data_IF_769171494349
#
_entry.id   IF_769171494349
#
_cell.length_a   1.000
_cell.length_b   1.000
_cell.length_c   1.000
_cell.angle_alpha   90.00
_cell.angle_beta   90.00
_cell.angle_gamma   90.00
#
_symmetry.space_group_name_H-M   'P 1'
#
loop_
_entity.id
_entity.type
_entity.pdbx_description
1 polymer ?
#
# COMPACT_ATOMS: atom_id res chain seq x y z
N UNK A 1 -32.38 -2.62 -5.28
CA UNK A 1 -32.59 -2.04 -4.28
C UNK A 1 -31.66 -0.37 -4.05
N UNK A 2 -32.80 -0.09 -3.90
CA UNK A 2 -32.50 1.58 -4.20
C UNK A 2 -32.18 2.28 -3.08
N UNK A 3 -32.13 1.80 -1.99
CA UNK A 3 -31.77 2.37 -0.50
C UNK A 3 -30.11 2.35 -0.45
N UNK A 4 -29.76 1.17 -0.84
CA UNK A 4 -28.45 0.99 -0.69
C UNK A 4 -27.29 2.04 -1.59
N UNK A 5 -27.79 1.98 -2.81
CA UNK A 5 -27.78 3.03 -3.68
C UNK A 5 -27.45 4.59 -3.48
N UNK A 6 -28.76 4.66 -2.64
CA UNK A 6 -28.79 6.45 -2.21
C UNK A 6 -28.03 6.48 -1.27
N UNK A 7 -27.59 5.32 -0.22
CA UNK A 7 -26.42 5.56 0.98
C UNK A 7 -25.24 5.79 0.71
N UNK A 8 -24.82 4.97 -0.43
CA UNK A 8 -23.79 4.73 -0.93
C UNK A 8 -23.70 6.00 -1.85
N UNK A 9 -24.32 7.01 -2.44
CA UNK A 9 -24.37 7.83 -3.38
C UNK A 9 -24.02 9.25 -1.99
N UNK A 10 -24.59 8.92 -0.95
CA UNK A 10 -24.73 10.10 0.27
C UNK A 10 -23.30 9.68 0.93
N UNK A 11 -22.32 8.83 1.12
CA UNK A 11 -21.27 8.69 1.47
C UNK A 11 -20.21 8.75 0.66
N UNK A 12 -20.49 8.70 -0.58
CA UNK A 12 -19.92 8.82 -1.60
C UNK A 12 -19.60 10.73 -1.50
N UNK A 13 -20.25 11.55 -1.60
CA UNK A 13 -20.72 12.89 -1.37
C UNK A 13 -19.76 13.73 -0.35
N UNK A 14 -20.57 13.28 1.00
CA UNK A 14 -19.51 13.48 2.05
C UNK A 14 -18.04 13.15 2.02
N UNK A 15 -17.61 11.68 1.41
CA UNK A 15 -16.52 11.94 1.42
C UNK A 15 -15.86 12.64 0.48
N UNK A 16 -16.24 13.18 -0.63
CA UNK A 16 -15.63 14.00 -1.16
C UNK A 16 -15.47 15.00 -1.76
N UNK A 17 -16.50 15.47 -0.12
CA UNK A 17 -16.48 17.10 0.11
C UNK A 17 -15.04 17.47 1.31
N UNK A 18 -14.98 16.06 1.77
CA UNK A 18 -14.23 16.29 3.19
C UNK A 18 -13.06 16.30 2.24
N UNK A 19 -12.31 15.54 1.14
CA UNK A 19 -11.33 15.01 0.40
C UNK A 19 -10.92 16.64 -0.59
N UNK A 20 -12.09 16.73 -0.61
CA UNK A 20 -11.40 18.11 -1.78
C UNK A 20 -11.13 19.62 -1.03
N UNK A 21 -11.76 19.30 0.16
CA UNK A 21 -10.68 20.44 1.19
C UNK A 21 -9.30 20.38 1.86
N UNK A 22 -8.86 18.91 1.60
CA UNK A 22 -7.46 18.78 1.71
C UNK A 22 -6.99 18.63 0.51
N UNK A 23 -6.02 19.71 -0.22
CA UNK A 23 -5.71 20.17 -1.28
C UNK A 23 -4.31 18.93 -0.71
N UNK A 24 -3.52 18.22 -2.62
CA UNK A 24 -2.34 18.01 -1.98
C UNK A 24 -1.49 18.97 -1.98
N UNK A 25 -0.91 18.88 -0.16
CA UNK A 25 0.06 19.76 -0.09
C UNK A 25 1.75 19.29 0.09
N UNK A 26 2.62 19.28 -0.28
CA UNK A 26 3.91 18.98 0.40
C UNK A 26 3.84 18.88 1.52
N UNK A 27 3.40 19.61 2.19
CA UNK A 27 3.21 19.04 3.86
C UNK A 27 2.30 17.51 4.03
N UNK A 28 1.91 17.20 3.60
CA UNK A 28 0.88 15.82 3.38
C UNK A 28 2.33 14.71 2.91
N UNK A 29 2.95 15.07 2.13
CA UNK A 29 4.22 14.20 1.64
C UNK A 29 5.51 14.05 2.56
N UNK A 30 5.77 15.17 3.35
CA UNK A 30 6.50 15.02 4.16
C UNK A 30 5.70 14.41 5.79
N UNK A 31 4.33 14.69 5.47
CA UNK A 31 3.62 13.64 6.68
C UNK A 31 4.27 12.43 6.40
N UNK A 32 3.94 12.00 5.66
CA UNK A 32 3.99 10.56 5.10
C UNK A 32 5.37 10.17 4.92
N UNK A 33 6.49 10.83 4.79
CA UNK A 33 7.96 10.91 4.79
C UNK A 33 8.11 10.18 6.13
N UNK A 34 7.98 11.12 7.44
CA UNK A 34 8.02 11.29 8.65
C UNK A 34 7.46 9.81 9.27
N UNK A 35 6.11 9.39 9.20
CA UNK A 35 5.72 8.66 9.16
C UNK A 35 6.07 7.06 8.77
N UNK A 36 6.62 7.04 7.83
CA UNK A 36 7.42 6.07 7.32
C UNK A 36 8.87 5.45 7.93
N UNK A 37 9.14 6.64 8.04
CA UNK A 37 10.73 6.45 8.64
C UNK A 37 10.43 6.23 10.48
N UNK A 38 9.60 6.79 11.02
CA UNK A 38 8.89 6.57 12.49
C UNK A 38 8.75 5.25 12.32
N UNK A 39 7.90 4.34 11.55
CA UNK A 39 7.16 3.43 11.50
C UNK A 39 8.86 1.97 11.61
N UNK A 40 9.78 2.77 10.64
CA UNK A 40 10.63 1.89 10.40
C UNK A 40 11.95 2.15 11.42
N UNK A 41 11.93 2.98 12.08
CA UNK A 41 13.51 3.36 12.67
C UNK A 41 14.05 2.75 13.62
N UNK A 42 12.92 1.50 14.44
CA UNK A 42 13.58 0.62 15.35
C UNK A 42 13.69 -1.13 14.67
N UNK A 43 13.80 -0.76 12.99
CA UNK A 43 14.32 -2.05 12.14
C UNK A 43 16.09 -2.04 11.93
N UNK A 44 16.42 -3.10 11.51
CA UNK A 44 18.06 -2.93 10.89
C UNK A 44 18.37 -2.11 10.04
N UNK A 45 17.17 -1.78 9.14
CA UNK A 45 17.45 -0.99 7.94
C UNK A 45 17.12 0.58 8.74
N UNK A 46 16.53 0.97 9.49
CA UNK A 46 16.54 2.20 10.00
C UNK A 46 17.58 2.41 11.15
N UNK A 47 17.89 1.37 11.46
CA UNK A 47 19.41 1.73 12.28
C UNK A 47 20.11 2.04 11.94
N UNK A 48 20.98 1.09 9.96
CA UNK A 48 22.09 1.35 9.85
C UNK A 48 21.92 2.59 8.83
N UNK A 49 20.90 3.26 8.52
CA UNK A 49 20.67 4.26 7.80
C UNK A 49 20.07 5.37 9.16
N UNK A 50 20.58 5.17 10.41
CA UNK A 50 20.32 6.35 11.14
C UNK A 50 19.09 7.12 11.51
N UNK A 51 17.94 6.70 11.33
CA UNK A 51 16.58 6.93 11.35
C UNK A 51 16.14 7.82 12.52
N UNK A 52 16.50 7.73 12.96
CA UNK A 52 16.42 8.07 14.81
C UNK A 52 16.63 9.32 14.55
N UNK A 53 17.82 9.59 13.84
CA UNK A 53 18.68 10.81 13.94
C UNK A 53 18.47 11.21 12.70
N UNK A 54 17.73 11.00 11.71
CA UNK A 54 17.04 12.16 10.53
C UNK A 54 15.76 12.38 10.56
N UNK A 55 15.65 11.92 11.86
CA UNK A 55 14.06 12.44 12.40
C UNK A 55 13.65 13.59 13.46
N UNK A 56 15.18 13.67 14.11
CA UNK A 56 15.37 15.24 14.98
C UNK A 56 15.58 16.14 14.08
N UNK A 57 16.10 16.10 13.08
CA UNK A 57 16.22 17.43 11.80
C UNK A 57 15.24 17.87 11.55
N UNK A 58 15.09 18.92 11.48
CA UNK A 58 14.22 20.14 10.51
C UNK A 58 14.09 19.42 8.75
N UNK A 59 15.25 19.40 8.58
CA UNK A 59 14.80 19.20 6.82
C UNK A 59 14.85 17.75 6.66
N UNK A 60 13.83 16.48 7.33
CA UNK A 60 14.16 15.46 6.92
C UNK A 60 14.09 15.18 5.39
N UNK A 61 14.02 15.35 4.36
CA UNK A 61 13.90 15.39 2.93
C UNK A 61 15.36 14.84 2.84
N UNK A 62 16.11 16.43 2.61
CA UNK A 62 17.66 16.43 2.80
C UNK A 62 18.64 15.39 3.13
N UNK A 63 17.70 15.09 4.91
CA UNK A 63 18.38 14.03 5.41
C UNK A 63 18.72 12.59 5.11
N UNK A 64 17.24 12.48 4.63
CA UNK A 64 17.12 10.97 4.13
C UNK A 64 17.63 10.50 2.61
N UNK A 65 18.00 12.01 1.98
CA UNK A 65 18.30 11.31 0.68
C UNK A 65 19.90 11.65 0.33
N UNK A 66 20.45 12.11 2.11
CA UNK A 66 22.47 11.84 2.48
C UNK A 66 22.43 10.62 2.96
N UNK A 67 21.81 10.06 3.73
CA UNK A 67 21.90 9.40 4.63
C UNK A 67 21.15 7.42 3.97
N UNK A 68 20.23 7.93 3.32
CA UNK A 68 19.83 6.26 2.64
C UNK A 68 19.88 6.09 1.02
N UNK A 69 21.47 5.62 0.39
CA UNK A 69 21.49 5.50 -0.77
C UNK A 69 20.60 5.13 -2.08
N UNK A 70 20.71 5.27 -3.05
CA UNK A 70 20.05 5.15 -4.27
C UNK A 70 20.47 3.35 -4.56
N UNK A 71 19.61 2.61 -4.47
CA UNK A 71 20.69 1.08 -5.05
C UNK A 71 19.40 0.74 -6.04
N UNK A 72 19.78 -0.68 -6.82
CA UNK A 72 18.88 -1.49 -7.43
C UNK A 72 18.50 -2.38 -6.52
N UNK A 73 17.58 -3.24 -7.34
CA UNK A 73 16.76 -4.13 -6.49
C UNK A 73 17.63 -5.31 -6.13
N UNK A 74 18.61 -5.79 -7.16
CA UNK A 74 19.45 -7.21 -6.81
C UNK A 74 20.37 -6.91 -5.46
N UNK A 75 20.89 -5.56 -5.79
CA UNK A 75 21.49 -5.27 -4.26
C UNK A 75 20.61 -5.03 -3.18
N UNK A 76 19.80 -4.07 -3.49
CA UNK A 76 18.67 -4.10 -2.29
C UNK A 76 18.01 -5.79 -1.41
N UNK A 77 17.77 -6.65 -2.53
CA UNK A 77 17.31 -7.85 -2.35
C UNK A 77 18.47 -8.68 -1.47
N UNK A 78 19.93 -8.66 -1.97
CA UNK A 78 20.98 -9.28 -1.22
C UNK A 78 21.46 -8.81 -0.05
N UNK A 79 21.08 -7.56 -0.13
CA UNK A 79 21.31 -6.94 1.54
C UNK A 79 20.12 -6.58 2.44
N UNK A 80 19.33 -7.00 2.18
CA UNK A 80 17.83 -6.71 3.01
C UNK A 80 17.04 -6.95 3.10
N UNK A 81 16.19 -7.86 1.51
CA UNK A 81 14.99 -8.85 1.40
C UNK A 81 15.54 -10.18 1.96
N UNK A 82 16.65 -10.83 1.39
CA UNK A 82 16.69 -12.10 1.47
C UNK A 82 16.15 -12.45 2.53
N UNK A 83 16.99 -11.89 4.16
CA UNK A 83 16.61 -12.31 5.43
C UNK A 83 15.20 -11.64 5.85
N UNK A 84 14.35 -10.92 5.43
CA UNK A 84 13.15 -10.71 5.54
C UNK A 84 12.38 -11.79 4.84
N UNK A 85 12.70 -12.21 3.50
CA UNK A 85 11.49 -12.87 2.98
C UNK A 85 11.89 -14.78 3.75
N UNK A 86 13.60 -14.44 4.41
CA UNK A 86 13.71 -16.14 5.53
C UNK A 86 12.76 -15.97 6.53
N UNK A 87 12.28 -14.73 6.61
CA UNK A 87 11.23 -14.51 7.77
C UNK A 87 11.49 -13.97 9.06
N UNK A 88 13.08 -13.10 8.60
CA UNK A 88 13.28 -12.24 10.10
C UNK A 88 12.38 -11.20 10.02
N UNK A 89 12.11 -10.67 11.25
CA UNK A 89 11.52 -9.47 12.21
C UNK A 89 12.15 -8.59 12.22
N UNK A 90 11.44 -7.38 11.86
CA UNK A 90 12.06 -6.07 12.45
C UNK A 90 13.18 -5.70 11.26
N UNK A 91 13.57 -6.00 10.32
CA UNK A 91 14.54 -6.06 9.21
C UNK A 91 14.29 -5.18 8.23
N UNK A 92 13.51 -5.15 7.49
CA UNK A 92 13.46 -3.55 6.79
C UNK A 92 12.15 -2.98 6.94
N UNK A 93 11.22 -3.58 7.60
CA UNK A 93 9.96 -3.15 8.28
C UNK A 93 9.62 -3.68 9.78
N UNK A 94 8.50 -3.17 10.69
CA UNK A 94 8.42 -3.19 11.74
C UNK A 94 7.58 -4.87 11.91
N UNK A 95 8.09 -5.98 12.52
CA UNK A 95 7.53 -7.46 12.24
C UNK A 95 8.07 -7.96 11.30
N UNK A 96 6.93 -8.62 11.10
CA UNK A 96 7.32 -9.93 9.55
C UNK A 96 6.65 -9.59 8.88
N UNK A 97 7.04 -9.55 7.55
CA UNK A 97 6.95 -9.27 6.22
C UNK A 97 5.61 -10.11 6.25
N UNK A 98 4.27 -10.78 5.64
CA UNK A 98 3.34 -11.80 5.22
C UNK A 98 3.45 -12.03 4.30
N UNK A 99 3.56 -10.92 3.14
CA UNK A 99 2.89 -10.85 1.56
C UNK A 99 4.23 -10.03 0.95
N UNK A 100 4.27 -10.99 0.26
CA UNK A 100 5.56 -10.47 -1.43
C UNK A 100 4.67 -10.31 -1.92
N UNK A 101 4.41 -9.69 -2.89
CA UNK A 101 4.02 -9.19 -4.22
C UNK A 101 4.86 -9.60 -5.53
N UNK A 102 4.87 -10.59 -6.13
CA UNK A 102 5.73 -11.13 -7.62
C UNK A 102 5.06 -9.81 -8.46
N UNK A 103 6.38 -9.13 -9.00
CA UNK A 103 6.52 -8.23 -10.59
C UNK A 103 5.98 -9.45 -11.44
N UNK A 104 5.48 -9.01 -12.56
CA UNK A 104 5.47 -9.65 -14.14
C UNK A 104 7.14 -9.53 -14.38
N UNK A 105 7.60 -10.86 -14.45
CA UNK A 105 9.16 -11.13 -15.18
C UNK A 105 9.42 -10.81 -16.24
N UNK A 106 10.12 -9.90 -16.55
CA UNK A 106 10.92 -9.41 -18.48
C UNK A 106 11.14 -11.18 -18.70
N UNK A 107 10.67 -11.56 -20.29
CA UNK A 107 11.34 -12.38 -20.88
C UNK A 107 12.55 -12.65 -20.38
N UNK A 108 12.76 -13.74 -19.29
CA UNK A 108 14.09 -14.32 -18.71
C UNK A 108 14.50 -13.97 -17.35
N UNK A 109 13.88 -13.12 -17.36
CA UNK A 109 14.20 -12.57 -15.72
C UNK A 109 13.17 -13.10 -14.45
N UNK A 110 13.72 -13.71 -13.23
CA UNK A 110 13.04 -14.49 -12.51
C UNK A 110 12.31 -13.46 -12.00
N UNK A 111 11.08 -13.46 -11.41
CA UNK A 111 9.96 -12.41 -10.90
C UNK A 111 10.81 -11.95 -9.44
N UNK A 112 10.35 -10.60 -9.61
CA UNK A 112 10.76 -9.87 -8.17
C UNK A 112 9.96 -9.99 -7.30
N UNK A 113 10.26 -10.18 -5.93
CA UNK A 113 9.53 -9.99 -4.97
C UNK A 113 9.41 -8.39 -4.00
N UNK A 114 8.06 -8.05 -4.07
CA UNK A 114 8.31 -6.87 -3.36
C UNK A 114 7.62 -6.95 -1.87
N UNK A 115 7.86 -6.46 -1.18
CA UNK A 115 7.07 -7.02 0.16
C UNK A 115 5.97 -5.49 0.06
N UNK A 116 4.78 -6.89 0.48
CA UNK A 116 3.39 -5.60 1.12
C UNK A 116 2.93 -5.85 2.55
N UNK A 117 3.29 -4.67 2.88
CA UNK A 117 3.03 -4.78 4.62
C UNK A 117 1.64 -3.99 4.80
N UNK A 118 0.76 -4.42 5.99
CA UNK A 118 -0.18 -4.04 6.11
C UNK A 118 -1.05 -2.23 5.76
N UNK A 119 0.33 -1.73 6.16
CA UNK A 119 0.37 -0.21 6.19
C UNK A 119 0.13 0.12 4.67
N UNK A 120 1.16 -0.54 3.67
CA UNK A 120 0.71 -0.72 2.01
C UNK A 120 -0.65 -0.92 1.56
N UNK A 121 -1.42 -2.11 2.44
CA UNK A 121 -2.77 -2.34 2.17
C UNK A 121 -3.62 -1.48 2.27
N UNK A 122 -3.36 -0.82 3.35
CA UNK A 122 -4.49 -0.05 4.14
C UNK A 122 -4.26 1.49 3.06
N UNK A 123 -3.07 1.76 2.79
CA UNK A 123 -3.07 2.93 1.88
C UNK A 123 -3.47 2.76 0.80
N UNK A 124 -3.50 1.33 -0.11
CA UNK A 124 -4.43 1.21 -0.97
C UNK A 124 -6.14 1.51 -1.19
N UNK A 125 -6.27 0.81 -0.09
CA UNK A 125 -7.66 0.54 0.21
C UNK A 125 -8.14 2.76 0.39
N UNK A 126 -7.07 3.56 0.90
CA UNK A 126 -7.70 4.73 1.57
C UNK A 126 -7.45 5.55 0.14
N UNK A 127 -6.52 4.85 -0.51
CA UNK A 127 -6.59 5.82 -2.37
C UNK A 127 -7.78 5.20 -2.97
N UNK A 128 -8.20 4.17 -3.18
CA UNK A 128 -9.37 3.65 -3.86
C UNK A 128 -10.93 3.96 -3.32
N UNK A 129 -10.87 4.53 -2.17
CA UNK A 129 -11.96 4.99 -1.78
C UNK A 129 -12.26 6.25 -2.24
N UNK A 130 -10.72 7.00 -2.05
CA UNK A 130 -10.53 8.36 -2.36
C UNK A 130 -10.65 8.56 -3.62
N UNK A 131 -10.27 7.63 -4.52
CA UNK A 131 -10.67 7.57 -6.14
C UNK A 131 -12.39 7.44 -6.57
N UNK A 132 -13.03 6.27 -5.61
CA UNK A 132 -14.51 6.07 -5.98
C UNK A 132 -15.33 7.17 -5.25
N UNK A 133 -14.76 8.20 -4.32
CA UNK A 133 -15.60 9.35 -4.09
C UNK A 133 -15.48 10.38 -5.34
N UNK A 134 -14.77 10.25 -6.35
CA UNK A 134 -14.65 11.49 -7.26
C UNK A 134 -16.15 11.41 -7.81
N UNK A 135 -16.25 9.83 -7.97
CA UNK A 135 -17.63 9.60 -8.86
C UNK A 135 -18.79 10.36 -8.27
N UNK A 136 -18.45 11.17 -7.49
CA UNK A 136 -19.99 12.24 -7.14
C UNK A 136 -19.60 12.94 -8.23
N UNK A 137 -18.66 13.33 -8.90
CA UNK A 137 -18.90 14.58 -9.61
C UNK A 137 -19.70 14.20 -11.01
N UNK A 138 -19.71 13.25 -11.48
CA UNK A 138 -20.25 12.22 -12.94
C UNK A 138 -21.68 12.58 -12.50
N UNK A 139 -22.13 12.68 -11.13
CA UNK A 139 -23.95 12.76 -11.07
C UNK A 139 -24.89 12.08 -11.61
N UNK A 140 -24.14 10.57 -11.02
CA UNK A 140 -24.55 9.36 -11.43
C UNK A 140 -25.55 9.03 -11.07
N UNK A 141 -26.71 8.00 -11.57
CA UNK A 141 -27.94 7.82 -11.27
C UNK A 141 -27.76 6.92 -9.74
N UNK A 142 -28.68 6.42 -8.75
CA UNK A 142 -29.05 5.69 -7.61
C UNK A 142 -28.06 4.46 -7.90
N UNK A 143 -28.69 3.80 -9.32
CA UNK A 143 -28.88 2.61 -9.46
C UNK A 143 -27.13 1.52 -9.94
N UNK A 144 -26.55 3.01 -10.19
CA UNK A 144 -24.73 2.74 -10.81
C UNK A 144 -24.17 2.76 -9.64
N UNK A 145 -24.42 3.05 -8.08
CA UNK A 145 -24.00 2.39 -6.55
C UNK A 145 -24.30 1.38 -6.02
N UNK A 146 -25.76 0.70 -6.67
CA UNK A 146 -26.07 -0.22 -6.40
C UNK A 146 -25.48 -1.74 -7.55
N UNK A 147 -25.07 -1.02 -8.11
CA UNK A 147 -24.80 -2.51 -9.83
C UNK A 147 -23.29 -3.16 -9.13
N UNK A 148 -23.80 -4.71 -9.77
CA UNK A 148 -22.60 -5.08 -9.68
C UNK A 148 -21.53 -4.90 -10.88
N UNK A 149 -19.87 -4.61 -9.85
CA UNK A 149 -18.93 -4.61 -10.30
C UNK A 149 -17.73 -5.60 -11.09
N UNK A 150 -17.57 -5.86 -12.18
CA UNK A 150 -16.77 -6.72 -12.60
C UNK A 150 -15.57 -5.84 -12.70
N UNK A 151 -14.57 -6.42 -11.81
CA UNK A 151 -13.24 -6.17 -11.64
C UNK A 151 -12.46 -7.40 -11.87
N UNK A 152 -11.78 -7.18 -13.33
CA UNK A 152 -10.47 -7.79 -13.95
C UNK A 152 -9.28 -7.74 -12.92
N UNK A 153 -8.42 -8.49 -12.67
CA UNK A 153 -7.25 -8.52 -11.83
C UNK A 153 -6.74 -9.90 -11.60
N UNK A 154 -4.96 -10.11 -11.10
CA UNK A 154 -4.75 -11.43 -10.95
C UNK A 154 -5.29 -12.40 -9.84
N UNK A 155 -5.01 -13.13 -9.97
CA UNK A 155 -5.20 -14.75 -9.42
C UNK A 155 -5.28 -14.16 -7.60
N UNK A 156 -6.29 -14.84 -7.26
CA UNK A 156 -6.37 -14.71 -5.68
C UNK A 156 -5.91 -15.91 -4.95
N UNK A 157 -5.44 -17.02 -5.98
CA UNK A 157 -4.57 -17.97 -5.46
C UNK A 157 -3.50 -17.47 -4.91
N UNK A 158 -3.26 -17.33 -3.58
CA UNK A 158 -1.55 -17.01 -3.11
C UNK A 158 -0.81 -18.16 -3.01
N UNK A 159 0.35 -18.58 -3.50
CA UNK A 159 1.31 -19.25 -3.17
C UNK A 159 1.61 -19.01 -1.24
N UNK A 160 1.72 -20.24 -0.53
CA UNK A 160 2.10 -20.04 0.72
C UNK A 160 3.44 -20.85 0.48
N UNK A 161 4.51 -20.21 1.42
CA UNK A 161 5.54 -20.90 1.52
C UNK A 161 5.72 -20.81 3.15
N UNK A 162 6.98 -21.82 3.19
CA UNK A 162 7.20 -21.27 4.78
C UNK A 162 7.15 -20.39 5.82
N UNK A 163 7.08 -19.27 5.13
CA UNK A 163 7.49 -17.74 6.28
C UNK A 163 6.45 -16.81 5.80
N UNK A 164 6.29 -16.87 4.51
CA UNK A 164 5.20 -16.01 3.60
C UNK A 164 3.84 -16.79 2.76
N UNK A 165 3.41 -15.84 2.57
CA UNK A 165 2.81 -15.87 1.31
C UNK A 165 3.16 -14.81 0.56
N UNK A 166 3.16 -15.49 -1.17
CA UNK A 166 3.72 -14.83 -2.34
C UNK A 166 2.04 -14.64 -3.74
N UNK A 167 2.13 -13.61 -4.36
CA UNK A 167 1.14 -14.05 -5.39
C UNK A 167 0.90 -12.60 -6.13
N UNK A 168 0.25 -12.18 -6.77
CA UNK A 168 -0.01 -11.08 -7.79
C UNK A 168 -0.54 -9.77 -6.26
N UNK A 169 -0.02 -8.85 -6.73
CA UNK A 169 -0.18 -7.60 -6.15
C UNK A 169 -1.98 -7.21 -5.78
N UNK A 170 -2.64 -7.46 -6.65
CA UNK A 170 -3.76 -7.02 -7.35
C UNK A 170 -4.97 -8.42 -5.93
N UNK A 171 -4.30 -9.91 -6.15
CA UNK A 171 -4.78 -10.68 -5.78
C UNK A 171 -4.47 -10.69 -4.55
N UNK A 172 -3.51 -10.01 -3.29
CA UNK A 172 -3.55 -10.09 -2.12
C UNK A 172 -4.21 -8.67 -1.90
N UNK A 173 -4.17 -7.80 -2.61
CA UNK A 173 -5.32 -6.42 -2.10
C UNK A 173 -6.61 -7.05 -2.62
N UNK A 174 -7.14 -7.60 -3.05
CA UNK A 174 -8.66 -7.99 -3.43
C UNK A 174 -9.16 -9.35 -1.73
N UNK A 175 -7.97 -10.15 -1.36
CA UNK A 175 -7.74 -10.73 -0.35
C UNK A 175 -8.37 -9.79 0.51
N UNK A 176 -7.92 -8.81 0.96
CA UNK A 176 -8.19 -7.75 1.85
C UNK A 176 -8.80 -6.85 2.23
N UNK A 177 -9.65 -6.21 0.70
CA UNK A 177 -10.79 -5.65 0.47
C UNK A 177 -12.23 -6.46 1.17
N UNK A 178 -12.45 -5.36 1.91
CA UNK A 178 -14.50 -6.16 2.26
C UNK A 178 -14.84 -6.08 1.66
N UNK A 179 -15.35 -7.40 1.36
CA UNK A 179 -16.31 -7.76 -0.08
C UNK A 179 -18.08 -7.13 0.13
N UNK A 180 -18.47 -6.14 -0.23
CA UNK A 180 -19.65 -5.34 0.36
C UNK A 180 -21.05 -6.58 -0.03
N UNK A 181 -20.54 -7.31 -1.23
CA UNK A 181 -21.43 -8.35 -1.50
C UNK A 181 -21.03 -9.67 -1.64
N UNK A 182 -22.46 -11.04 -1.07
CA UNK A 182 -21.77 -12.06 -1.37
C UNK A 182 -21.57 -12.57 -2.70
N UNK A 183 -20.77 -12.94 -2.60
CA UNK A 183 -20.21 -14.07 -4.24
C UNK A 183 -21.68 -14.96 -4.33
N UNK A 184 -22.51 -14.55 -5.36
CA UNK A 184 -22.92 -15.47 -5.93
C UNK A 184 -21.92 -16.50 -6.36
#
# INVERSE_FOLDING_TARGET
MPIIGKLIRKTTALSFKRNAKKGIDYRHQLEALRATIERAKSTKFGFVYSFHAILTKTDVVSQYQKMVPIVDYDEFHEKWLKDSIAGAKDHTWKGRIKYYALSSGTTGSPSKRIPVTTEMIRSFQRVSLRQFSILHELNLPEEFYSASILAVGGSTKLTKKSTHVEGDLSGILKKHTPCPTPMA
#
